data_IF_062336157221
#
_entry.id   IF_062336157221
#
_cell.length_a   1.000
_cell.length_b   1.000
_cell.length_c   1.000
_cell.angle_alpha   90.00
_cell.angle_beta   90.00
_cell.angle_gamma   90.00
#
_symmetry.space_group_name_H-M   'P 1'
#
loop_
_entity.id
_entity.type
_entity.pdbx_description
1 polymer ?
#
# COMPACT_ATOMS: atom_id res chain seq x y z
N UNK A 1 -6.08 -11.81 -5.27
CA UNK A 1 -6.05 -10.48 -4.49
C UNK A 1 -5.06 -10.67 -3.32
N UNK A 2 -4.16 -10.11 -2.73
CA UNK A 2 -3.35 -10.24 -1.66
C UNK A 2 -4.27 -9.02 -0.35
N UNK A 3 -4.13 -9.35 0.50
CA UNK A 3 -4.55 -8.47 1.29
C UNK A 3 -4.20 -8.45 2.67
N UNK A 4 -3.37 -7.55 3.48
CA UNK A 4 -2.71 -6.98 5.06
C UNK A 4 -3.22 -7.38 5.86
N UNK A 5 -2.48 -8.29 6.44
CA UNK A 5 -2.88 -8.91 7.57
C UNK A 5 -3.22 -8.14 8.72
N UNK A 6 -4.02 -8.37 10.10
CA UNK A 6 -4.80 -7.49 10.94
C UNK A 6 -4.58 -8.63 11.92
N UNK A 7 -4.04 -8.24 13.51
CA UNK A 7 -3.52 -9.24 14.03
C UNK A 7 -4.45 -8.65 15.60
N UNK A 8 -4.71 -8.85 15.79
CA UNK A 8 -5.60 -8.76 17.46
C UNK A 8 -4.27 -8.99 18.60
N UNK A 9 -4.81 -8.12 19.54
CA UNK A 9 -4.13 -8.84 20.95
C UNK A 9 -4.65 -9.01 21.52
N UNK A 10 -4.69 -10.13 22.58
CA UNK A 10 -5.67 -10.72 23.17
C UNK A 10 -5.40 -10.14 25.05
N UNK A 11 -4.20 -9.04 25.35
CA UNK A 11 -3.90 -8.88 26.27
C UNK A 11 -4.84 -7.72 26.60
N UNK A 12 -5.52 -7.73 27.66
CA UNK A 12 -6.84 -6.61 28.47
C UNK A 12 -6.13 -5.00 28.47
N UNK A 13 -4.79 -5.56 29.07
CA UNK A 13 -4.05 -3.96 29.37
C UNK A 13 -3.64 -3.27 27.98
N UNK A 14 -4.11 -4.01 26.70
CA UNK A 14 -3.15 -3.24 25.62
C UNK A 14 -4.20 -2.18 24.96
N UNK A 15 -3.83 -1.17 25.04
CA UNK A 15 -4.70 0.24 24.36
C UNK A 15 -4.88 -0.17 23.03
N UNK A 16 -4.18 -0.54 22.51
CA UNK A 16 -4.03 -0.49 21.03
C UNK A 16 -4.78 -1.47 20.09
N UNK A 17 -4.64 -2.84 20.76
CA UNK A 17 -6.07 -3.98 20.49
C UNK A 17 -5.91 -4.46 19.28
N UNK A 18 -5.18 -3.98 18.33
CA UNK A 18 -5.23 -4.43 16.83
C UNK A 18 -3.69 -4.39 16.29
N UNK A 19 -3.10 -4.70 14.93
CA UNK A 19 -1.75 -5.01 14.74
C UNK A 19 -1.87 -4.69 13.21
N UNK A 20 -1.26 -3.92 12.25
CA UNK A 20 -1.51 -4.63 11.14
C UNK A 20 -0.15 -4.89 10.45
N UNK A 21 0.22 -5.47 9.61
CA UNK A 21 1.49 -6.31 8.71
C UNK A 21 2.16 -5.21 8.64
N UNK A 22 3.47 -5.19 9.06
CA UNK A 22 4.37 -4.01 8.93
C UNK A 22 5.97 -4.89 8.43
N UNK A 23 6.14 -5.15 7.23
CA UNK A 23 7.25 -5.48 6.66
C UNK A 23 8.00 -4.67 6.01
N UNK A 24 9.37 -4.52 5.75
CA UNK A 24 9.67 -3.40 4.72
C UNK A 24 9.29 -2.87 3.67
N UNK A 25 9.36 -4.29 2.76
CA UNK A 25 7.77 -3.82 1.64
C UNK A 25 6.31 -3.33 1.36
N UNK A 26 5.87 -3.16 3.26
CA UNK A 26 4.81 -2.33 3.68
C UNK A 26 4.80 -1.77 4.73
N UNK A 27 4.86 -0.81 4.85
CA UNK A 27 5.10 0.13 6.21
C UNK A 27 4.09 -0.01 6.76
N UNK A 28 3.66 0.34 7.90
CA UNK A 28 2.99 1.47 8.95
C UNK A 28 2.29 2.26 8.15
N UNK A 29 0.91 2.01 8.21
CA UNK A 29 -0.17 2.85 7.34
C UNK A 29 0.04 2.53 5.79
N UNK A 30 1.06 1.97 5.29
CA UNK A 30 0.81 1.18 3.70
C UNK A 30 0.13 0.82 3.44
N UNK A 31 -0.90 1.27 2.32
CA UNK A 31 -1.86 0.21 1.51
C UNK A 31 -1.69 -0.22 0.12
N UNK A 32 -0.61 0.00 -0.40
CA UNK A 32 0.15 -0.87 -1.49
C UNK A 32 1.79 -1.23 -1.09
N UNK A 33 2.65 -2.03 -1.45
CA UNK A 33 3.76 -2.52 -1.25
C UNK A 33 5.00 -0.83 -1.86
N UNK A 34 6.04 -0.72 -1.19
CA UNK A 34 6.95 0.21 -1.72
C UNK A 34 7.53 -0.37 -3.36
N UNK A 35 7.43 -1.99 -3.88
CA UNK A 35 8.00 -1.63 -5.40
C UNK A 35 6.59 -1.13 -6.15
N UNK A 36 4.98 -1.75 -5.79
CA UNK A 36 4.01 -0.58 -6.64
C UNK A 36 3.98 0.67 -6.49
N UNK A 37 4.39 1.54 -5.75
CA UNK A 37 4.36 2.54 -5.42
C UNK A 37 5.82 3.03 -6.31
N UNK A 38 6.68 2.36 -6.41
CA UNK A 38 7.97 2.86 -6.98
C UNK A 38 7.56 2.54 -8.69
N UNK A 39 7.10 1.55 -8.51
CA UNK A 39 6.29 1.53 -10.59
C UNK A 39 5.27 2.44 -10.70
N UNK A 40 4.46 3.11 -9.74
CA UNK A 40 3.27 3.75 -10.19
C UNK A 40 4.27 5.53 -10.30
N UNK A 41 5.33 5.50 -9.66
CA UNK A 41 5.92 6.90 -9.82
C UNK A 41 6.71 6.74 -11.35
N UNK A 42 7.31 5.28 -11.85
CA UNK A 42 7.91 5.06 -12.72
C UNK A 42 7.32 5.36 -14.18
N UNK A 43 5.80 5.08 -13.84
CA UNK A 43 4.98 5.38 -14.70
C UNK A 43 4.78 6.93 -15.12
N UNK A 44 5.00 7.87 -14.01
CA UNK A 44 3.69 8.93 -14.23
C UNK A 44 5.40 9.89 -14.64
N UNK A 45 6.29 9.79 -14.33
CA UNK A 45 7.75 10.45 -13.62
C UNK A 45 8.85 9.63 -15.06
N UNK A 46 9.09 8.84 -15.71
CA UNK A 46 9.65 8.76 -16.34
C UNK A 46 9.20 7.85 -17.52
N UNK A 47 8.04 7.63 -17.59
CA UNK A 47 6.88 7.15 -18.96
C UNK A 47 6.31 7.74 -19.45
N UNK A 48 6.04 9.10 -18.58
CA UNK A 48 5.36 10.47 -19.09
C UNK A 48 4.05 10.17 -19.02
N UNK A 49 3.58 8.94 -18.58
CA UNK A 49 1.69 8.26 -18.52
C UNK A 49 1.05 9.10 -17.46
N UNK A 50 -0.17 9.32 -18.13
CA UNK A 50 -0.93 10.37 -16.98
C UNK A 50 -1.35 9.54 -15.53
N UNK A 51 -1.77 9.93 -14.79
CA UNK A 51 -2.30 9.47 -13.49
C UNK A 51 -3.23 8.12 -13.56
N UNK A 52 -4.35 8.68 -14.56
CA UNK A 52 -5.50 7.79 -15.40
C UNK A 52 -4.80 6.22 -15.46
N UNK A 53 -3.91 6.92 -16.61
CA UNK A 53 -3.40 5.68 -17.65
C UNK A 53 -2.44 5.05 -16.79
N UNK A 54 -1.67 5.43 -15.73
CA UNK A 54 -1.03 4.59 -14.37
C UNK A 54 -1.59 3.63 -13.40
N UNK A 55 -2.92 4.20 -13.54
CA UNK A 55 -3.95 3.59 -12.26
C UNK A 55 -4.63 2.70 -13.18
N UNK A 56 -4.53 2.50 -13.99
CA UNK A 56 -5.46 1.66 -14.83
C UNK A 56 -4.25 0.33 -14.91
N UNK A 57 -3.31 0.73 -15.71
CA UNK A 57 -2.44 -0.11 -15.97
C UNK A 57 -1.69 -1.01 -14.76
N UNK A 58 -1.54 -0.34 -13.40
CA UNK A 58 -1.57 -1.15 -12.24
C UNK A 58 -2.83 -1.32 -11.08
N UNK A 59 -4.11 -1.05 -11.41
CA UNK A 59 -5.04 -2.10 -11.32
C UNK A 59 -5.08 -0.64 -9.78
N UNK A 60 -4.82 0.00 -9.73
CA UNK A 60 -4.81 1.16 -8.70
C UNK A 60 -6.26 1.90 -8.94
N UNK A 61 -6.48 3.01 -7.99
CA UNK A 61 -7.47 3.47 -7.76
C UNK A 61 -6.49 5.39 -8.17
N UNK A 62 -6.84 6.15 -8.58
CA UNK A 62 -6.46 7.75 -9.07
C UNK A 62 -5.83 7.95 -7.32
N UNK A 63 -6.28 8.39 -6.14
CA UNK A 63 -5.33 8.86 -5.28
C UNK A 63 -4.30 7.67 -4.73
N UNK A 64 -4.48 6.97 -4.92
CA UNK A 64 -3.32 6.33 -4.72
C UNK A 64 -2.22 6.14 -5.46
N UNK A 65 -1.85 6.26 -7.12
CA UNK A 65 -0.87 6.70 -7.99
C UNK A 65 -0.31 7.91 -7.01
#
# INVERSE_FOLDING_TARGET
MWRKRCWYCTEPSCPRRTFTEQVRQVPAGARITERLRSAAGRRVRDAGSTVVQASRDLGLSWPTV
#
